data_IF_693235594710
#
_entry.id   IF_693235594710
#
_cell.length_a   1.000
_cell.length_b   1.000
_cell.length_c   1.000
_cell.angle_alpha   90.00
_cell.angle_beta   90.00
_cell.angle_gamma   90.00
#
_symmetry.space_group_name_H-M   'P 1'
#
loop_
_entity.id
_entity.type
_entity.pdbx_description
1 polymer ?
#
# COMPACT_ATOMS: atom_id res chain seq x y z
N UNK A 1 -7.16 -23.33 -9.19
CA UNK A 1 -6.10 -22.41 -9.33
C UNK A 1 -4.69 -23.36 -9.11
N UNK A 2 -3.65 -22.60 -9.98
CA UNK A 2 -2.44 -23.04 -9.55
C UNK A 2 -1.85 -23.27 -8.01
N UNK A 3 -1.30 -24.17 -8.17
CA UNK A 3 -0.63 -24.40 -6.41
C UNK A 3 0.35 -23.01 -6.25
N UNK A 4 1.31 -22.88 -7.95
CA UNK A 4 1.79 -21.66 -8.02
C UNK A 4 1.66 -20.53 -7.23
N UNK A 5 0.58 -19.96 -7.18
CA UNK A 5 0.13 -18.47 -6.80
C UNK A 5 -0.12 -18.62 -4.95
N UNK A 6 -0.34 -19.70 -4.54
CA UNK A 6 -0.74 -19.54 -3.34
C UNK A 6 0.28 -19.22 -1.95
N UNK A 7 1.42 -18.75 -2.38
CA UNK A 7 2.48 -18.39 -1.48
C UNK A 7 2.55 -16.69 -1.42
N UNK A 8 2.07 -16.50 -2.21
CA UNK A 8 2.10 -14.75 -2.37
C UNK A 8 0.93 -14.09 -2.43
N UNK A 9 -0.14 -15.22 -2.52
CA UNK A 9 -1.79 -14.81 -2.15
C UNK A 9 -2.18 -14.62 -0.85
N UNK A 10 -0.71 -15.33 0.06
CA UNK A 10 -1.04 -15.84 1.71
C UNK A 10 0.01 -14.18 2.07
N UNK A 11 1.61 -14.07 1.40
CA UNK A 11 2.27 -13.02 2.01
C UNK A 11 1.40 -11.87 1.56
N UNK A 12 0.67 -11.33 0.74
CA UNK A 12 -0.01 -10.13 0.31
C UNK A 12 -1.22 -9.91 1.50
N UNK A 13 -2.37 -11.29 1.78
CA UNK A 13 -3.11 -11.62 3.12
C UNK A 13 -2.31 -10.82 4.11
N UNK A 14 -1.20 -11.57 4.47
CA UNK A 14 -0.28 -11.24 5.43
C UNK A 14 -0.31 -9.92 5.48
N UNK A 15 0.58 -9.26 4.85
CA UNK A 15 0.67 -7.64 4.69
C UNK A 15 -0.31 -7.11 4.82
N UNK A 16 -1.88 -7.22 4.43
CA UNK A 16 -2.95 -6.26 4.44
C UNK A 16 -3.27 -6.41 5.39
N UNK A 17 -3.16 -7.66 5.97
CA UNK A 17 -4.21 -8.09 7.95
C UNK A 17 -3.12 -7.18 8.73
N UNK A 18 -1.95 -7.45 8.58
CA UNK A 18 -0.55 -6.78 9.19
C UNK A 18 -0.70 -5.50 9.27
N UNK A 19 -0.95 -4.53 8.53
CA UNK A 19 -0.94 -3.27 7.84
C UNK A 19 -1.82 -2.61 8.25
N UNK A 20 -3.55 -3.31 8.51
CA UNK A 20 -5.09 -3.10 8.85
C UNK A 20 -4.93 -3.14 10.10
N UNK A 21 -4.24 -4.06 10.82
CA UNK A 21 -3.53 -3.69 12.77
C UNK A 21 -2.33 -2.48 12.68
N UNK A 22 -1.70 -2.66 12.16
CA UNK A 22 -0.36 -1.76 12.36
C UNK A 22 -0.92 -0.21 12.39
N UNK A 23 -1.68 -0.04 11.66
CA UNK A 23 -2.05 1.48 11.39
C UNK A 23 -2.74 2.25 12.41
N UNK A 24 -3.26 1.25 13.32
CA UNK A 24 -3.85 1.36 14.75
C UNK A 24 -3.09 2.12 16.03
N UNK A 25 -1.79 2.20 15.64
CA UNK A 25 -0.12 2.20 16.62
C UNK A 25 0.41 3.11 15.66
N UNK A 26 0.55 4.57 16.57
CA UNK A 26 1.42 5.56 16.26
C UNK A 26 2.74 5.32 16.58
N UNK A 27 3.51 5.83 15.88
CA UNK A 27 4.88 5.90 16.22
C UNK A 27 5.33 7.57 15.79
N UNK A 28 5.56 8.11 16.81
CA UNK A 28 5.68 9.71 17.24
C UNK A 28 4.28 10.58 16.84
N UNK A 29 4.40 11.48 16.36
CA UNK A 29 3.47 12.38 16.34
C UNK A 29 2.80 12.49 14.40
N UNK A 30 3.34 11.60 13.86
CA UNK A 30 2.98 11.93 11.91
C UNK A 30 3.24 10.09 10.84
N UNK A 31 3.23 9.27 12.01
CA UNK A 31 3.40 7.85 11.11
C UNK A 31 3.07 7.02 12.35
N UNK A 32 2.41 5.83 11.44
CA UNK A 32 1.97 4.87 12.06
C UNK A 32 2.60 3.92 11.85
N UNK A 33 2.50 2.49 12.46
CA UNK A 33 3.26 1.17 12.38
C UNK A 33 2.98 0.99 11.06
N UNK A 34 1.81 0.71 10.54
CA UNK A 34 1.53 0.51 9.16
C UNK A 34 2.33 1.25 8.29
N UNK A 35 2.10 2.60 8.03
CA UNK A 35 3.51 2.67 7.09
C UNK A 35 4.79 2.00 6.94
N UNK A 36 5.10 1.25 7.58
CA UNK A 36 6.21 0.48 7.29
C UNK A 36 6.11 -0.99 6.79
N UNK A 37 4.76 -1.45 6.84
CA UNK A 37 4.60 -3.31 6.68
C UNK A 37 3.69 -2.46 5.21
N UNK A 38 3.04 -1.55 4.83
CA UNK A 38 2.27 -1.69 3.80
C UNK A 38 3.17 -1.56 2.57
N UNK A 39 4.55 -1.31 2.27
CA UNK A 39 5.30 -1.32 1.24
C UNK A 39 5.60 -2.42 1.02
N UNK A 40 5.54 -3.39 1.88
CA UNK A 40 5.52 -4.79 1.76
C UNK A 40 5.32 -5.34 0.47
N UNK A 41 3.86 -4.68 0.49
CA UNK A 41 3.00 -5.10 -0.73
C UNK A 41 3.24 -5.04 -2.00
N UNK A 42 3.82 -4.02 -2.49
CA UNK A 42 3.99 -3.48 -3.33
C UNK A 42 5.31 -4.74 -3.71
N UNK A 43 6.77 -4.68 -3.06
CA UNK A 43 7.41 -6.36 -3.20
C UNK A 43 6.62 -7.78 -3.47
N UNK A 44 5.76 -8.01 -2.95
CA UNK A 44 5.25 -9.14 -2.97
C UNK A 44 4.76 -9.01 -4.88
N UNK A 45 3.76 -8.06 -4.67
CA UNK A 45 3.63 -7.80 -6.33
C UNK A 45 4.69 -7.81 -7.74
N UNK A 46 5.69 -6.94 -7.15
CA UNK A 46 6.42 -7.04 -8.04
C UNK A 46 7.54 -8.47 -8.42
N UNK A 47 7.29 -9.42 -7.26
CA UNK A 47 8.09 -11.04 -6.96
C UNK A 47 6.79 -11.48 -8.15
N UNK A 48 5.49 -11.33 -7.62
CA UNK A 48 4.55 -12.54 -8.41
C UNK A 48 4.56 -11.88 -10.01
N UNK A 49 4.81 -10.57 -10.41
CA UNK A 49 4.98 -10.28 -11.76
C UNK A 49 6.25 -10.49 -12.61
N UNK A 50 7.62 -10.63 -11.68
CA UNK A 50 8.45 -11.39 -12.14
C UNK A 50 8.76 -12.62 -12.39
N UNK A 51 8.27 -13.75 -11.23
CA UNK A 51 8.63 -14.66 -11.65
C UNK A 51 7.40 -15.70 -12.17
N UNK A 52 6.19 -14.89 -12.10
CA UNK A 52 4.93 -15.85 -12.89
C UNK A 52 3.97 -14.70 -13.61
N UNK A 53 4.04 -13.29 -13.97
CA UNK A 53 3.78 -12.62 -14.96
C UNK A 53 2.88 -11.67 -14.62
N UNK A 54 2.25 -10.93 -15.23
CA UNK A 54 1.17 -9.62 -14.96
C UNK A 54 0.15 -10.28 -14.70
N UNK A 55 -0.81 -11.59 -15.16
CA UNK A 55 -1.97 -12.06 -14.85
C UNK A 55 -1.82 -12.81 -13.09
N UNK A 56 -0.52 -13.31 -12.73
CA UNK A 56 -0.46 -13.85 -11.13
C UNK A 56 -0.43 -12.85 -10.30
N UNK A 57 0.13 -11.86 -10.78
CA UNK A 57 0.37 -10.71 -10.20
C UNK A 57 -0.99 -9.99 -9.79
N UNK A 58 -1.69 -9.53 -10.65
CA UNK A 58 -3.50 -9.02 -10.87
C UNK A 58 -4.17 -10.10 -9.95
N UNK A 59 -3.73 -11.43 -9.89
CA UNK A 59 -4.15 -12.15 -9.04
C UNK A 59 -4.14 -12.04 -7.38
N UNK A 60 -2.57 -11.79 -7.15
CA UNK A 60 -2.77 -11.88 -5.73
C UNK A 60 -2.58 -10.13 -5.61
N UNK A 61 -2.74 -9.19 -6.22
CA UNK A 61 -3.14 -8.02 -5.69
C UNK A 61 -5.11 -8.42 -5.52
N UNK A 62 -5.82 -8.96 -6.56
CA UNK A 62 -7.17 -9.01 -5.96
C UNK A 62 -7.62 -9.51 -4.88
N UNK A 63 -7.03 -10.68 -4.77
CA UNK A 63 -6.81 -11.44 -3.21
C UNK A 63 -6.38 -10.98 -2.03
N UNK A 64 -5.52 -9.84 -2.01
CA UNK A 64 -5.29 -8.56 -0.99
C UNK A 64 -6.09 -7.18 -0.67
N UNK A 65 -6.70 -7.02 -2.05
CA UNK A 65 -7.98 -6.25 -1.75
C UNK A 65 -9.36 -6.99 -1.23
N UNK A 66 -9.73 -8.01 -1.46
CA UNK A 66 -10.70 -8.77 -0.95
C UNK A 66 -10.25 -9.19 0.43
N UNK A 67 -9.13 -8.80 1.04
CA UNK A 67 -8.56 -9.26 2.28
C UNK A 67 -8.83 -7.88 3.37
N UNK A 68 -8.32 -6.69 2.43
CA UNK A 68 -8.65 -5.52 2.60
C UNK A 68 -10.00 -4.84 2.96
N UNK A 69 -11.05 -5.27 2.43
CA UNK A 69 -12.56 -5.12 2.08
C UNK A 69 -12.50 -5.60 3.45
N UNK A 70 -12.39 -7.06 3.37
CA UNK A 70 -13.71 -7.74 4.76
C UNK A 70 -12.75 -7.09 6.37
N UNK A 71 -11.26 -6.60 6.31
CA UNK A 71 -10.19 -6.22 7.27
C UNK A 71 -11.08 -4.45 7.49
N UNK A 72 -11.36 -4.25 6.77
CA UNK A 72 -11.88 -2.45 6.75
C UNK A 72 -13.79 -2.84 7.09
N UNK A 73 -14.08 -3.72 6.80
CA UNK A 73 -15.96 -4.05 7.29
C UNK A 73 -15.63 -4.79 8.44
N UNK A 74 -14.35 -5.37 9.20
CA UNK A 74 -14.45 -5.98 10.74
C UNK A 74 -14.04 -4.54 11.48
N UNK A 75 -13.18 -3.78 11.11
CA UNK A 75 -12.99 -2.25 11.78
C UNK A 75 -13.64 -1.46 11.68
N UNK A 76 -14.83 -1.23 10.87
CA UNK A 76 -15.87 -0.79 11.02
C UNK A 76 -17.07 -1.01 12.12
N UNK A 77 -17.06 -2.65 12.68
CA UNK A 77 -17.55 -2.84 13.61
C UNK A 77 -16.70 -2.29 15.32
N UNK A 78 -15.16 -2.50 15.18
CA UNK A 78 -14.53 -1.95 15.98
C UNK A 78 -14.55 -0.77 16.56
N UNK A 79 -15.44 -0.41 17.65
CA UNK A 79 -15.61 0.79 18.21
C UNK A 79 -14.27 1.16 19.43
N UNK A 80 -13.51 2.22 19.10
CA UNK A 80 -12.96 2.99 19.96
C UNK A 80 -13.20 3.92 20.59
N UNK A 81 -12.50 4.88 21.26
CA UNK A 81 -12.72 6.22 22.25
C UNK A 81 -13.69 7.31 21.24
N UNK A 82 -12.90 7.14 20.19
CA UNK A 82 -13.27 8.35 19.34
C UNK A 82 -14.25 7.73 18.38
N UNK A 83 -14.79 6.71 17.73
CA UNK A 83 -15.01 5.97 16.85
C UNK A 83 -15.30 4.94 16.29
N UNK A 84 -15.42 4.56 15.12
CA UNK A 84 -15.02 2.74 14.87
C UNK A 84 -13.34 2.80 14.11
N UNK A 85 -12.60 2.19 14.16
CA UNK A 85 -11.53 1.87 14.08
C UNK A 85 -11.00 2.24 12.22
N UNK A 86 -12.32 1.98 11.67
CA UNK A 86 -12.44 2.19 10.38
C UNK A 86 -13.53 2.52 9.71
N UNK A 87 -13.09 3.59 9.52
CA UNK A 87 -14.12 4.91 8.42
C UNK A 87 -14.71 4.31 7.73
N UNK A 88 -15.74 5.13 7.06
CA UNK A 88 -16.26 4.37 5.40
C UNK A 88 -15.26 5.21 4.95
N UNK A 89 -14.59 6.28 4.72
CA UNK A 89 -13.94 6.92 4.32
C UNK A 89 -12.38 6.49 4.11
N UNK A 90 -11.96 6.12 4.99
CA UNK A 90 -11.03 5.26 5.45
C UNK A 90 -11.00 3.67 4.87
N UNK A 91 -12.36 3.22 4.65
CA UNK A 91 -12.29 2.35 3.93
C UNK A 91 -12.39 2.41 2.35
N UNK A 92 -12.80 3.10 1.95
CA UNK A 92 -12.74 4.11 0.66
C UNK A 92 -12.00 4.43 0.11
N UNK A 93 -11.10 5.34 0.54
CA UNK A 93 -9.63 5.83 0.31
C UNK A 93 -8.50 4.40 0.38
N UNK A 94 -8.31 3.51 0.76
CA UNK A 94 -7.44 2.14 1.19
C UNK A 94 -7.69 1.27 0.07
N UNK A 95 -9.09 1.19 0.20
CA UNK A 95 -9.85 0.01 -0.90
C UNK A 95 -9.24 0.46 -2.62
N UNK A 96 -9.51 2.15 -3.01
CA UNK A 96 -9.61 2.78 -4.11
C UNK A 96 -7.69 3.05 -4.41
N UNK A 97 -7.08 3.30 -4.01
CA UNK A 97 -5.97 4.07 -3.15
C UNK A 97 -4.80 2.14 -3.75
N UNK A 98 -5.11 1.41 -2.87
CA UNK A 98 -4.73 -0.03 -2.88
C UNK A 98 -4.75 -0.47 -4.48
N UNK A 99 -6.07 -0.92 -4.67
CA UNK A 99 -6.34 -1.24 -5.83
C UNK A 99 -6.19 -0.25 -7.39
N UNK A 100 -5.82 0.80 -7.33
CA UNK A 100 -5.22 1.44 -8.30
C UNK A 100 -3.83 1.44 -8.41
N UNK A 101 -3.42 1.41 -7.10
CA UNK A 101 -1.78 1.88 -7.37
C UNK A 101 -1.10 0.15 -7.61
N UNK A 102 -2.08 -0.87 -7.15
CA UNK A 102 -1.03 -2.05 -7.30
C UNK A 102 -1.55 -2.33 -8.83
N UNK A 103 -2.11 -2.05 -8.90
CA UNK A 103 -2.68 -2.19 -10.76
C UNK A 103 -1.79 -1.85 -11.68
N UNK A 104 -1.68 -0.39 -11.26
CA UNK A 104 -0.58 0.71 -11.98
C UNK A 104 0.85 0.22 -11.74
N UNK A 105 1.57 -0.06 -10.81
CA UNK A 105 2.70 -1.10 -10.17
C UNK A 105 2.50 -2.10 -11.07
N UNK A 106 1.78 -3.42 -11.14
CA UNK A 106 1.82 -4.52 -12.18
C UNK A 106 1.93 -3.74 -13.85
N UNK A 107 1.17 -3.17 -13.92
CA UNK A 107 1.30 -2.06 -15.12
C UNK A 107 2.31 -1.79 -15.64
N UNK A 108 3.27 -1.08 -14.89
CA UNK A 108 4.34 -0.38 -15.37
C UNK A 108 5.74 -1.23 -15.35
N UNK A 109 5.56 -2.39 -14.19
CA UNK A 109 6.47 -2.97 -13.71
C UNK A 109 6.87 -3.85 -15.06
N UNK A 110 5.56 -4.54 -15.83
CA UNK A 110 5.67 -5.58 -16.77
C UNK A 110 5.44 -4.90 -18.37
N UNK A 111 5.93 -3.42 -18.23
CA UNK A 111 6.19 -2.86 -19.45
C UNK A 111 7.87 -2.22 -19.24
N UNK A 112 8.22 -2.24 -17.91
CA UNK A 112 9.50 -1.97 -17.99
C UNK A 112 10.56 -3.42 -17.88
N UNK A 113 9.95 -4.47 -17.45
CA UNK A 113 10.63 -5.92 -17.38
C UNK A 113 11.56 -6.45 -17.86
N UNK A 114 11.62 -6.00 -19.20
CA UNK A 114 12.52 -6.21 -19.59
C UNK A 114 14.25 -5.48 -20.12
N UNK A 115 14.09 -4.55 -18.79
CA UNK A 115 15.16 -3.78 -18.58
C UNK A 115 16.17 -4.20 -17.69
N UNK A 116 17.16 -3.49 -17.27
CA UNK A 116 17.62 -3.46 -16.20
C UNK A 116 17.20 -4.13 -15.13
N UNK A 117 17.57 -4.98 -14.27
CA UNK A 117 16.75 -5.60 -13.10
C UNK A 117 15.79 -4.65 -11.89
N UNK A 118 16.80 -3.68 -11.55
CA UNK A 118 16.11 -2.58 -10.46
C UNK A 118 15.26 -1.66 -11.18
N UNK A 119 15.35 -1.38 -12.28
CA UNK A 119 14.14 -0.05 -12.98
C UNK A 119 12.72 -0.51 -12.79
N UNK A 120 12.47 -2.05 -13.21
CA UNK A 120 10.97 -2.11 -13.18
C UNK A 120 10.07 -1.62 -11.69
N UNK A 121 11.14 -2.74 -10.49
CA UNK A 121 10.36 -2.85 -9.49
C UNK A 121 10.81 -1.35 -8.71
N UNK A 122 11.69 -0.43 -9.06
CA UNK A 122 11.89 1.07 -8.34
C UNK A 122 10.69 1.75 -9.29
N UNK A 123 10.83 1.71 -10.13
CA UNK A 123 9.70 3.32 -11.02
C UNK A 123 8.43 2.33 -10.91
N UNK A 124 7.80 1.22 -11.66
CA UNK A 124 6.75 0.64 -10.64
C UNK A 124 5.99 1.29 -9.15
N UNK A 125 7.14 0.95 -8.40
CA UNK A 125 6.40 0.87 -6.49
C UNK A 125 6.47 2.29 -6.62
N UNK A 126 7.44 3.16 -6.79
CA UNK A 126 7.35 5.02 -6.96
C UNK A 126 6.32 5.30 -7.22
N UNK A 127 5.80 4.93 -8.71
CA UNK A 127 5.08 5.92 -9.05
C UNK A 127 3.27 5.23 -8.47
N UNK A 128 3.37 3.83 -8.19
CA UNK A 128 1.87 2.88 -7.50
C UNK A 128 2.15 3.80 -6.29
N UNK A 129 3.16 3.38 -5.44
CA UNK A 129 3.00 4.65 -4.10
C UNK A 129 2.73 5.69 -3.86
N UNK A 130 3.55 6.70 -4.88
CA UNK A 130 2.98 8.35 -5.00
C UNK A 130 1.55 8.31 -5.52
N UNK A 131 0.89 7.36 -6.15
CA UNK A 131 -0.37 7.71 -6.66
C UNK A 131 -1.76 6.94 -5.36
N UNK A 132 -1.30 6.01 -4.62
CA UNK A 132 -1.28 5.53 -2.92
C UNK A 132 -1.70 6.37 -1.98
N UNK A 133 -1.12 7.00 -1.93
CA UNK A 133 -0.78 8.41 -1.47
C UNK A 133 -1.44 9.19 -1.44
N UNK A 134 -1.40 9.81 -2.80
CA UNK A 134 -2.39 11.05 -3.21
C UNK A 134 -3.84 10.44 -2.98
N UNK A 135 -4.31 9.23 -3.42
CA UNK A 135 -5.42 8.87 -3.49
C UNK A 135 -6.05 8.85 -1.99
N UNK A 136 -5.11 7.91 -1.07
CA UNK A 136 -5.50 7.44 0.32
C UNK A 136 -5.83 8.71 1.03
N UNK A 137 -5.05 9.56 1.43
CA UNK A 137 -4.54 10.96 1.69
C UNK A 137 -5.91 11.73 1.53
N UNK A 138 -6.33 12.08 0.33
CA UNK A 138 -6.90 13.04 -0.45
C UNK A 138 -8.64 12.58 -0.42
N UNK A 139 -9.15 11.00 -0.49
CA UNK A 139 -9.74 10.71 0.20
C UNK A 139 -10.74 10.53 1.41
N UNK A 140 -9.37 9.82 2.28
CA UNK A 140 -10.01 9.90 3.47
C UNK A 140 -9.38 11.34 4.59
N UNK A 141 -8.86 12.32 3.96
CA UNK A 141 -9.21 12.98 5.10
C UNK A 141 -9.26 14.71 4.75
N UNK A 142 -9.44 14.63 3.19
CA UNK A 142 -9.81 15.71 2.62
C UNK A 142 -11.13 16.71 3.13
N UNK A 143 -11.31 17.82 3.24
CA UNK A 143 -11.99 18.32 3.30
C UNK A 143 -13.44 18.49 2.34
N UNK A 144 -13.17 18.53 1.18
CA UNK A 144 -13.69 18.21 0.00
C UNK A 144 -14.39 17.37 -0.28
N UNK A 145 -14.12 15.98 0.75
CA UNK A 145 -14.72 14.82 0.76
C UNK A 145 -15.74 14.33 1.65
N UNK A 146 -15.93 15.16 3.00
CA UNK A 146 -16.55 15.19 3.78
C UNK A 146 -17.96 15.20 3.66
N UNK A 147 -18.91 15.58 2.55
CA UNK A 147 -20.13 14.90 2.41
C UNK A 147 -20.21 13.80 2.50
N UNK A 148 -18.78 12.64 2.16
CA UNK A 148 -19.58 11.19 1.94
C UNK A 148 -19.22 10.44 3.19
N UNK A 149 -19.11 11.14 3.80
CA UNK A 149 -19.72 10.25 5.53
C UNK A 149 -19.48 11.58 6.46
N UNK A 150 -20.52 12.47 6.83
CA UNK A 150 -20.84 13.46 7.63
C UNK A 150 -21.07 13.22 8.84
N UNK A 151 -20.49 11.58 9.53
CA UNK A 151 -20.82 11.38 10.53
C UNK A 151 -20.26 10.91 11.73
N UNK A 152 -19.01 10.96 10.51
CA UNK A 152 -17.20 10.60 11.44
C UNK A 152 -16.55 12.03 11.21
N UNK A 153 -16.30 12.75 11.63
CA UNK A 153 -15.51 14.25 12.04
C UNK A 153 -14.09 13.63 12.04
N UNK A 154 -13.30 14.41 10.51
CA UNK A 154 -11.98 14.72 10.29
C UNK A 154 -11.81 15.81 10.21
N UNK A 155 -11.94 16.73 10.81
CA UNK A 155 -11.89 18.49 10.69
C UNK A 155 -10.40 18.68 11.40
N UNK A 156 -9.97 17.49 12.29
CA UNK A 156 -8.61 17.46 13.14
C UNK A 156 -7.71 17.13 11.49
N UNK A 157 -7.70 17.01 10.85
CA UNK A 157 -6.70 16.51 9.36
C UNK A 157 -6.43 17.93 8.75
N UNK A 158 -7.32 18.96 8.72
CA UNK A 158 -7.80 20.00 8.37
C UNK A 158 -6.64 20.85 9.07
N UNK A 159 -6.22 21.28 10.18
CA UNK A 159 -5.54 21.79 11.12
C UNK A 159 -4.27 22.61 10.16
N UNK A 160 -4.41 23.77 9.91
CA UNK A 160 -3.00 24.44 9.35
C UNK A 160 -2.17 24.61 9.95
N UNK A 161 -1.23 23.46 9.66
CA UNK A 161 0.25 23.32 10.45
C UNK A 161 1.56 23.26 9.49
N UNK A 162 2.62 24.49 9.57
CA UNK A 162 4.26 23.78 8.82
C UNK A 162 3.90 22.35 8.52
N UNK A 163 3.95 22.24 7.17
CA UNK A 163 4.35 20.56 6.94
C UNK A 163 5.70 20.07 7.41
N UNK A 164 5.65 18.97 8.01
CA UNK A 164 6.33 18.15 8.93
C UNK A 164 7.20 18.97 10.01
N UNK A 165 6.66 20.12 10.35
CA UNK A 165 6.95 21.42 11.56
C UNK A 165 7.94 22.31 10.79
N UNK A 166 8.61 22.07 9.61
CA UNK A 166 9.48 23.07 9.32
C UNK A 166 9.20 23.40 7.79
N UNK A 167 7.88 22.94 7.20
CA UNK A 167 7.98 23.54 5.47
C UNK A 167 6.98 24.54 5.56
N UNK A 168 6.25 24.84 4.53
CA UNK A 168 4.88 26.07 4.47
C UNK A 168 3.41 25.55 4.96
N UNK A 169 3.05 26.35 5.02
CA UNK A 169 1.37 25.80 6.02
C UNK A 169 0.87 25.25 4.73
N UNK A 170 0.24 24.11 5.41
CA UNK A 170 -0.64 22.95 4.68
C UNK A 170 -1.38 22.32 5.41
N UNK A 171 -2.65 21.91 5.65
CA UNK A 171 -3.64 20.85 6.22
C UNK A 171 -2.89 19.63 7.05
N UNK A 172 -2.91 19.46 8.15
CA UNK A 172 -2.58 18.27 9.04
C UNK A 172 -2.05 16.93 7.82
N UNK A 173 -3.45 16.31 6.91
CA UNK A 173 -3.33 15.36 6.61
C UNK A 173 -2.13 15.57 5.02
N UNK A 174 -1.96 16.03 4.58
CA UNK A 174 -0.61 16.74 3.98
C UNK A 174 0.51 16.35 4.12
N UNK A 175 0.91 16.85 5.72
CA UNK A 175 2.17 16.27 6.75
C UNK A 175 2.18 15.30 6.46
N UNK A 176 1.14 14.30 6.69
CA UNK A 176 1.07 13.00 6.88
C UNK A 176 1.03 12.23 5.74
N UNK A 177 0.51 12.52 4.43
CA UNK A 177 0.83 12.05 3.14
C UNK A 177 1.96 12.48 3.02
N UNK A 178 3.05 13.64 3.13
CA UNK A 178 4.45 13.34 2.68
C UNK A 178 5.22 12.99 4.12
N UNK A 179 4.90 12.31 5.16
CA UNK A 179 5.52 11.56 5.94
C UNK A 179 5.41 10.36 5.26
N UNK A 180 4.34 9.61 5.27
CA UNK A 180 4.01 7.94 4.76
C UNK A 180 4.82 8.31 3.39
N UNK A 181 4.54 9.02 2.00
CA UNK A 181 5.40 9.27 1.01
C UNK A 181 6.71 9.23 0.95
N UNK A 182 7.33 9.29 1.75
CA UNK A 182 9.09 9.63 2.44
C UNK A 182 9.43 7.84 2.99
N UNK A 183 8.61 7.65 3.56
CA UNK A 183 8.76 6.10 4.16
C UNK A 183 8.82 5.52 3.00
N UNK A 184 7.46 4.97 2.57
CA UNK A 184 7.33 4.55 1.12
C UNK A 184 8.93 4.70 0.09
N UNK A 185 9.01 5.80 -0.43
CA UNK A 185 9.93 5.76 -1.37
C UNK A 185 11.42 5.32 -0.69
N UNK A 186 11.99 5.49 0.51
CA UNK A 186 13.49 4.63 1.32
C UNK A 186 12.59 3.22 1.32
N UNK A 187 11.78 2.61 1.66
CA UNK A 187 11.20 1.20 1.90
C UNK A 187 11.45 0.34 0.24
N UNK A 188 11.13 1.61 -0.39
CA UNK A 188 10.99 1.18 -1.81
C UNK A 188 12.79 0.69 -2.61
N UNK A 189 13.47 1.89 -2.12
CA UNK A 189 15.06 1.63 -2.37
C UNK A 189 15.35 -0.05 -1.26
N UNK A 190 15.24 0.28 -0.41
CA UNK A 190 15.58 -0.68 0.94
C UNK A 190 15.17 -2.44 0.26
N UNK A 191 13.84 -2.05 -0.70
CA UNK A 191 13.13 -3.51 -0.61
C UNK A 191 14.06 -4.16 -1.85
N UNK A 192 14.58 -3.21 -3.17
CA UNK A 192 15.53 -3.50 -3.66
C UNK A 192 16.75 -4.46 -3.70
N UNK A 193 17.05 -4.84 -2.24
CA UNK A 193 17.75 -6.25 -1.88
C UNK A 193 17.24 -7.66 -1.79
N UNK A 194 15.73 -7.64 -1.01
CA UNK A 194 15.10 -8.72 -0.85
C UNK A 194 14.74 -9.19 -2.04
N UNK A 195 14.17 -7.85 -2.91
CA UNK A 195 13.48 -8.37 -4.52
C UNK A 195 14.59 -9.18 -5.29
N UNK A 196 15.99 -8.85 -5.28
CA UNK A 196 16.81 -9.06 -5.95
C UNK A 196 17.53 -10.62 -5.36
N UNK A 197 17.44 -10.90 -4.31
CA UNK A 197 17.82 -11.85 -3.64
C UNK A 197 16.69 -13.29 -3.83
N UNK A 198 15.32 -13.17 -3.42
CA UNK A 198 14.67 -14.09 -4.17
C UNK A 198 13.96 -14.22 -5.37
N UNK A 199 14.73 -12.97 -6.68
CA UNK A 199 14.17 -13.46 -7.52
C UNK A 199 15.57 -14.53 -8.13
N UNK A 200 16.50 -14.31 -7.40
CA UNK A 200 17.60 -15.21 -8.05
C UNK A 200 17.42 -16.68 -7.49
N UNK A 201 16.92 -16.83 -6.07
CA UNK A 201 16.36 -17.91 -5.52
C UNK A 201 15.75 -18.75 -6.00
N UNK A 202 14.33 -18.31 -5.98
CA UNK A 202 13.03 -18.76 -6.71
C UNK A 202 12.87 -18.47 -8.05
N UNK A 203 13.87 -18.01 -9.35
CA UNK A 203 14.28 -18.20 -10.94
C UNK A 203 14.90 -19.44 -11.04
N UNK A 204 15.35 -20.01 -9.82
CA UNK A 204 16.29 -21.24 -10.53
C UNK A 204 15.77 -23.22 -10.08
N UNK A 205 14.29 -22.49 -9.69
CA UNK A 205 13.40 -23.58 -10.09
C UNK A 205 13.57 -24.78 -11.05
N UNK A 206 13.78 -25.93 -11.06
CA UNK A 206 14.11 -26.90 -11.67
C UNK A 206 14.02 -27.24 -13.09
N UNK A 207 14.89 -27.13 -13.90
CA UNK A 207 14.73 -26.95 -15.25
C UNK A 207 13.82 -28.37 -15.21
N UNK A 208 12.69 -28.45 -15.61
CA UNK A 208 12.25 -29.46 -16.32
C UNK A 208 12.67 -30.25 -17.66
N UNK A 209 13.42 -31.32 -16.99
CA UNK A 209 14.04 -31.40 -18.45
C UNK A 209 12.87 -32.32 -19.27
N UNK A 210 12.89 -32.48 -20.11
CA UNK A 210 11.82 -32.99 -21.73
C UNK A 210 12.05 -33.89 -21.10
#
# INVERSE_FOLDING_TARGET
>A
MQRSYLPGILAMAAVVVASNILVQFLLGDWLTWGAFTYPIAFLVTDLMNRLYGPSAARRVVFSGFVVGVICSLVGTQVMLEFGPAVTLRIALGSGTAFLVAQLLDVAIFDRLRNGTWWRAPLASTVIGSSIDTALFFTIAFSASLSFIEPANDVSWAGDVLPILGVGGPAPLWVSLAVADWMVKLSLALIALIPFRLLVASLGKGPQKTV
#
